data_IF_170108659560
#
_entry.id   IF_170108659560
#
_cell.length_a   1.000
_cell.length_b   1.000
_cell.length_c   1.000
_cell.angle_alpha   90.00
_cell.angle_beta   90.00
_cell.angle_gamma   90.00
#
_symmetry.space_group_name_H-M   'P 1'
#
loop_
_entity.id
_entity.type
_entity.pdbx_description
1 polymer ?
#
# COMPACT_ATOMS: atom_id res chain seq x y z
N UNK A 1 0.28 -22.70 -16.63
CA UNK A 1 0.05 -21.92 -15.84
C UNK A 1 -1.17 -22.05 -15.72
N UNK A 2 -1.54 -21.99 -14.22
CA UNK A 2 -2.73 -22.32 -14.06
C UNK A 2 -3.62 -21.04 -13.97
N UNK A 3 -4.93 -20.70 -14.37
CA UNK A 3 -5.43 -19.43 -14.35
C UNK A 3 -5.60 -18.29 -12.79
N UNK A 4 -5.79 -17.54 -12.84
CA UNK A 4 -5.65 -16.64 -11.63
C UNK A 4 -7.24 -16.80 -11.16
N UNK A 5 -7.53 -17.26 -10.23
CA UNK A 5 -8.31 -16.97 -9.28
C UNK A 5 -9.40 -15.69 -9.11
N UNK A 6 -9.86 -15.55 -9.66
CA UNK A 6 -10.66 -13.82 -9.82
C UNK A 6 -11.70 -13.66 -8.28
N UNK A 7 -12.33 -15.00 -8.28
CA UNK A 7 -12.85 -14.77 -6.60
C UNK A 7 -12.01 -14.63 -5.24
N UNK A 8 -11.02 -15.18 -5.59
CA UNK A 8 -9.75 -15.58 -4.34
C UNK A 8 -9.06 -14.60 -4.61
N UNK A 9 -8.72 -13.90 -5.78
CA UNK A 9 -7.94 -12.39 -5.79
C UNK A 9 -8.59 -10.84 -5.61
N UNK A 10 -9.85 -11.01 -5.90
CA UNK A 10 -10.96 -10.06 -5.43
C UNK A 10 -10.49 -10.27 -3.87
N UNK A 11 -11.21 -11.28 -3.45
CA UNK A 11 -11.18 -11.23 -1.83
C UNK A 11 -9.99 -11.22 -1.04
N UNK A 12 -8.94 -11.70 -1.56
CA UNK A 12 -7.68 -11.29 -0.81
C UNK A 12 -7.60 -10.29 -0.85
N UNK A 13 -7.46 -9.57 -2.12
CA UNK A 13 -7.32 -8.16 -2.46
C UNK A 13 -7.43 -6.67 -1.51
N UNK A 14 -8.87 -7.59 -1.26
CA UNK A 14 -9.55 -6.54 -0.40
C UNK A 14 -9.24 -7.16 0.77
N UNK A 15 -9.15 -7.88 1.15
CA UNK A 15 -8.39 -7.78 2.61
C UNK A 15 -7.18 -6.90 3.24
N UNK A 16 -6.49 -7.49 1.91
CA UNK A 16 -5.12 -7.26 1.67
C UNK A 16 -5.44 -5.12 1.98
N UNK A 17 -5.89 -4.58 1.29
CA UNK A 17 -5.93 -3.49 1.30
C UNK A 17 -6.49 -2.93 2.72
N UNK A 18 -7.80 -3.39 3.09
CA UNK A 18 -7.92 -3.01 4.33
C UNK A 18 -7.16 -3.42 5.52
N UNK A 19 -5.93 -4.29 5.72
CA UNK A 19 -5.34 -4.18 6.20
C UNK A 19 -4.52 -3.16 6.03
N UNK A 20 -3.78 -2.58 5.00
CA UNK A 20 -3.10 -2.02 4.84
C UNK A 20 -3.32 -0.74 5.36
N UNK A 21 -4.84 -0.25 4.88
CA UNK A 21 -5.66 1.12 6.03
C UNK A 21 -5.58 1.29 7.32
N UNK A 22 -6.01 -0.12 7.91
CA UNK A 22 -5.77 -0.31 8.86
C UNK A 22 -4.36 0.08 9.88
N UNK A 23 -3.45 0.16 9.05
CA UNK A 23 -1.63 -0.11 9.44
C UNK A 23 -1.24 0.77 9.37
N UNK A 24 -1.73 1.93 8.13
CA UNK A 24 -1.52 3.19 7.48
C UNK A 24 -1.82 4.42 8.75
N UNK A 25 -3.64 4.37 9.07
CA UNK A 25 -4.13 4.98 10.14
C UNK A 25 -3.24 5.34 11.33
N UNK A 26 -2.23 4.13 11.91
CA UNK A 26 -1.46 5.52 12.83
C UNK A 26 -0.34 6.12 12.31
N UNK A 27 0.10 5.99 11.07
CA UNK A 27 1.38 6.03 10.76
C UNK A 27 1.20 7.36 10.24
N UNK A 28 0.26 7.68 8.95
CA UNK A 28 -0.33 8.88 8.32
C UNK A 28 -1.95 9.42 8.66
N UNK A 29 -2.72 9.12 8.99
CA UNK A 29 -3.84 9.48 10.07
C UNK A 29 -3.64 9.95 11.22
N UNK A 30 -2.54 9.72 12.26
CA UNK A 30 -2.12 10.11 13.26
C UNK A 30 -1.13 10.99 13.96
N UNK A 31 0.53 9.52 13.28
CA UNK A 31 1.32 10.53 13.68
C UNK A 31 1.92 11.51 12.95
N UNK A 32 2.14 11.29 11.46
CA UNK A 32 2.32 11.89 10.58
C UNK A 32 1.59 12.75 10.24
N UNK A 33 0.26 12.84 10.62
CA UNK A 33 -1.08 13.93 9.87
C UNK A 33 -0.59 15.68 10.30
N UNK A 34 -0.27 15.94 11.59
CA UNK A 34 0.22 17.55 11.49
C UNK A 34 1.84 17.69 10.44
N UNK A 35 2.48 16.70 10.53
CA UNK A 35 3.63 17.22 9.49
C UNK A 35 2.68 16.91 8.22
N UNK A 36 1.88 16.29 7.72
CA UNK A 36 0.79 16.59 6.20
C UNK A 36 0.07 17.79 6.54
N UNK A 37 -0.66 18.22 7.48
CA UNK A 37 -1.37 19.17 7.55
C UNK A 37 -0.54 20.65 7.10
N UNK A 38 0.82 20.39 7.92
CA UNK A 38 1.67 21.66 8.17
C UNK A 38 2.63 22.32 6.60
N UNK A 39 2.81 20.75 5.74
CA UNK A 39 3.76 21.11 4.40
C UNK A 39 2.37 21.31 3.60
N UNK A 40 1.21 20.71 3.14
CA UNK A 40 0.19 21.15 2.67
C UNK A 40 0.13 22.77 3.02
N UNK A 41 -0.42 22.72 4.08
CA UNK A 41 -0.38 24.53 4.25
C UNK A 41 1.16 25.42 3.50
N UNK A 42 1.83 24.87 4.35
CA UNK A 42 3.16 25.80 2.93
C UNK A 42 3.16 25.60 1.52
N UNK A 43 2.29 24.47 0.85
CA UNK A 43 1.64 24.47 -0.48
C UNK A 43 1.11 25.34 -1.19
N UNK A 44 0.26 25.92 0.01
CA UNK A 44 -0.70 27.19 -0.08
C UNK A 44 -2.39 26.05 -0.04
N UNK A 45 -2.05 24.88 0.27
CA UNK A 45 -3.39 24.09 0.11
C UNK A 45 -3.89 23.57 1.34
N UNK A 46 -5.33 23.38 1.82
CA UNK A 46 -6.00 23.58 2.98
C UNK A 46 -5.90 21.58 3.39
N UNK A 47 -5.63 21.65 4.79
CA UNK A 47 -5.65 20.08 4.85
C UNK A 47 -6.64 19.28 4.46
N UNK A 48 -6.12 17.92 4.66
CA UNK A 48 -6.92 16.80 3.85
C UNK A 48 -8.58 17.05 4.02
N UNK A 49 -9.36 17.01 3.48
CA UNK A 49 -10.55 16.67 3.68
C UNK A 49 -10.90 15.35 3.86
N UNK A 50 -12.47 15.09 4.49
CA UNK A 50 -12.67 13.39 4.86
C UNK A 50 -12.81 12.91 3.52
N UNK A 51 -13.21 13.44 2.38
CA UNK A 51 -13.49 13.20 1.17
C UNK A 51 -12.11 12.70 0.51
N UNK A 52 -11.13 13.26 0.40
CA UNK A 52 -9.54 12.78 0.14
C UNK A 52 -9.19 11.90 0.78
N UNK A 53 -9.54 11.89 2.25
CA UNK A 53 -8.96 10.41 2.98
C UNK A 53 -9.59 9.12 2.49
N UNK A 54 -11.20 9.30 2.13
CA UNK A 54 -12.09 8.42 1.59
C UNK A 54 -10.87 7.90 -0.02
N UNK A 55 -10.68 8.86 -0.59
CA UNK A 55 -10.16 8.56 -1.55
C UNK A 55 -8.59 7.64 -1.74
N UNK A 56 -7.93 8.08 -0.74
CA UNK A 56 -6.45 7.05 0.23
C UNK A 56 -7.07 5.64 -0.02
N UNK A 57 -8.19 5.63 1.12
CA UNK A 57 -8.46 4.25 1.54
C UNK A 57 -8.51 3.31 0.19
N UNK A 58 -9.41 3.92 -0.78
CA UNK A 58 -9.95 3.51 -1.89
C UNK A 58 -8.56 3.20 -2.95
N UNK A 59 -7.34 3.55 -2.53
CA UNK A 59 -6.08 3.55 -3.58
C UNK A 59 -5.58 2.27 -2.20
N UNK A 60 -5.77 2.59 -1.69
CA UNK A 60 -5.49 1.50 -0.35
C UNK A 60 -5.94 0.05 -1.07
N UNK A 61 -7.39 0.11 -1.06
CA UNK A 61 -8.19 -1.16 -1.59
C UNK A 61 -7.10 -1.81 -2.91
N UNK A 62 -7.28 -1.03 -3.88
CA UNK A 62 -6.16 -0.54 -5.29
C UNK A 62 -4.83 -1.77 -5.07
N UNK A 63 -4.37 -1.19 -4.37
CA UNK A 63 -2.88 -1.21 -4.08
C UNK A 63 -2.91 -2.83 -3.49
N UNK A 64 -3.87 -3.29 -2.57
CA UNK A 64 -4.34 -4.60 -1.92
C UNK A 64 -4.83 -5.71 -2.99
N UNK A 65 -5.47 -5.03 -4.34
CA UNK A 65 -5.83 -5.51 -5.06
C UNK A 65 -4.36 -6.12 -6.01
N UNK A 66 -3.81 -5.31 -6.36
CA UNK A 66 -2.28 -5.34 -7.11
C UNK A 66 -1.21 -6.36 -5.94
N UNK A 67 -1.43 -6.38 -4.91
CA UNK A 67 -0.43 -7.43 -4.19
C UNK A 67 -0.76 -8.35 -4.35
N UNK A 68 -1.82 -8.82 -4.42
CA UNK A 68 -2.81 -10.15 -4.42
C UNK A 68 -2.47 -10.87 -6.01
N UNK A 69 -2.80 -9.80 -6.83
CA UNK A 69 -2.74 -9.97 -8.26
C UNK A 69 -1.21 -10.39 -8.74
N UNK A 70 -0.23 -10.10 -8.20
CA UNK A 70 1.34 -10.36 -8.23
C UNK A 70 1.78 -11.54 -7.19
N UNK A 71 1.01 -11.58 -5.99
CA UNK A 71 1.41 -12.63 -5.66
C UNK A 71 0.88 -14.35 -6.00
N UNK A 72 -0.50 -14.02 -6.82
CA UNK A 72 -0.77 -14.88 -7.71
C UNK A 72 -0.45 -15.57 -9.07
N UNK A 73 0.10 -14.56 -9.59
CA UNK A 73 1.14 -14.23 -11.12
C UNK A 73 2.46 -14.83 -10.56
N UNK A 74 2.92 -14.72 -9.37
CA UNK A 74 4.35 -15.19 -8.78
C UNK A 74 4.43 -16.67 -8.50
N UNK A 75 3.31 -17.39 -7.50
CA UNK A 75 3.18 -17.75 -6.77
C UNK A 75 3.07 -19.26 -7.51
N UNK A 76 2.86 -19.77 -9.07
CA UNK A 76 3.52 -21.07 -9.45
C UNK A 76 4.85 -21.27 -9.43
N UNK A 77 5.97 -20.26 -9.72
CA UNK A 77 7.54 -20.56 -9.13
C UNK A 77 7.96 -19.89 -8.15
N UNK A 78 7.57 -19.17 -7.20
CA UNK A 78 7.63 -19.42 -5.96
C UNK A 78 7.29 -20.20 -5.07
N UNK A 79 6.34 -21.01 -5.22
CA UNK A 79 5.39 -21.77 -4.26
C UNK A 79 4.46 -20.82 -3.49
N UNK A 80 3.68 -21.33 -2.95
CA UNK A 80 2.36 -20.71 -1.67
C UNK A 80 3.20 -20.83 -0.49
N UNK A 81 2.73 -19.60 -0.05
CA UNK A 81 2.82 -19.00 1.47
C UNK A 81 3.88 -17.89 1.53
N UNK A 82 4.05 -17.36 3.06
CA UNK A 82 4.49 -16.08 3.43
C UNK A 82 5.49 -15.69 2.89
N UNK A 83 6.13 -16.33 2.30
CA UNK A 83 8.32 -15.97 1.67
C UNK A 83 7.10 -15.40 0.13
N UNK A 84 6.51 -15.96 -0.22
CA UNK A 84 6.03 -15.32 -1.57
C UNK A 84 5.20 -14.16 -1.93
N UNK A 85 4.17 -14.02 -0.40
CA UNK A 85 3.65 -12.91 0.06
C UNK A 85 4.64 -11.44 0.03
N UNK A 86 5.09 -11.66 0.84
CA UNK A 86 6.37 -10.86 1.23
C UNK A 86 7.05 -10.17 -0.08
N UNK A 87 7.45 -11.11 -1.27
CA UNK A 87 8.09 -10.88 -1.93
C UNK A 87 6.98 -10.06 -2.93
N UNK A 88 5.46 -10.31 -3.24
CA UNK A 88 4.64 -9.86 -3.74
C UNK A 88 4.45 -8.19 -3.00
N UNK A 89 4.51 -8.15 -1.72
CA UNK A 89 4.44 -6.79 -0.73
C UNK A 89 5.10 -5.75 -1.15
N UNK A 90 6.52 -6.59 -0.76
CA UNK A 90 7.86 -5.63 -1.81
C UNK A 90 7.86 -4.53 -2.54
N UNK A 91 7.18 -5.95 -4.01
CA UNK A 91 7.05 -5.30 -5.15
C UNK A 91 6.03 -3.92 -5.21
N UNK A 92 5.13 -4.28 -4.66
CA UNK A 92 3.38 -3.68 -4.54
C UNK A 92 4.22 -2.26 -4.06
N UNK A 93 4.84 -1.59 -3.05
CA UNK A 93 5.22 -1.17 -2.30
C UNK A 93 6.48 -0.24 -2.95
N UNK A 94 7.43 -0.87 -3.53
CA UNK A 94 8.31 -0.72 -4.58
C UNK A 94 7.49 0.73 -5.70
N UNK A 95 6.33 0.15 -5.97
CA UNK A 95 5.93 0.78 -7.24
C UNK A 95 4.90 1.54 -6.71
N UNK A 96 4.35 1.41 -5.99
CA UNK A 96 3.01 2.14 -5.29
C UNK A 96 3.43 3.22 -4.09
N UNK A 97 5.06 3.23 -3.12
CA UNK A 97 4.90 4.38 -1.96
C UNK A 97 6.07 4.29 -2.69
N UNK A 98 7.51 4.02 -2.80
CA UNK A 98 8.78 4.33 -2.86
C UNK A 98 9.03 4.64 -4.04
N UNK A 99 8.60 4.37 -5.08
CA UNK A 99 8.96 5.07 -6.25
C UNK A 99 8.25 6.83 -6.30
N UNK A 100 7.07 6.28 -6.27
CA UNK A 100 6.32 7.73 -6.69
C UNK A 100 6.30 8.68 -5.08
N UNK A 101 6.78 8.37 -4.20
CA UNK A 101 6.68 9.18 -2.82
C UNK A 101 8.27 9.52 -3.20
N UNK A 102 9.17 9.49 -3.54
CA UNK A 102 10.61 9.78 -3.99
C UNK A 102 10.56 10.81 -5.45
N UNK A 103 9.87 10.12 -6.33
CA UNK A 103 10.01 10.89 -7.50
C UNK A 103 8.71 12.02 -7.50
N UNK A 104 7.51 12.09 -6.61
CA UNK A 104 6.62 13.15 -7.06
C UNK A 104 6.72 13.82 -5.88
N UNK A 105 7.38 13.41 -4.76
CA UNK A 105 7.34 14.30 -3.53
C UNK A 105 9.02 15.21 -3.02
N UNK A 106 9.61 14.00 -3.10
CA UNK A 106 11.09 14.50 -2.48
C UNK A 106 11.62 15.16 -3.91
N UNK A 107 12.30 14.71 -5.03
CA UNK A 107 12.80 14.84 -6.22
C UNK A 107 12.07 16.70 -6.56
N UNK A 108 10.76 16.72 -6.64
CA UNK A 108 10.41 18.26 -6.72
C UNK A 108 10.30 19.00 -5.30
N UNK A 109 11.52 18.75 -4.17
CA UNK A 109 10.97 19.40 -3.28
C UNK A 109 9.92 19.54 -2.44
N UNK A 110 8.66 18.99 -2.58
CA UNK A 110 6.80 19.10 -1.88
C UNK A 110 6.93 19.29 -0.83
N UNK A 111 8.16 17.83 -0.28
CA UNK A 111 7.75 17.39 0.87
C UNK A 111 8.69 17.70 1.70
N UNK A 112 9.42 17.63 3.12
CA UNK A 112 10.50 17.75 3.63
C UNK A 112 10.80 16.02 3.38
N UNK A 113 12.14 15.84 3.56
CA UNK A 113 12.83 14.20 3.49
C UNK A 113 12.28 13.60 4.81
N UNK A 114 12.02 14.19 6.14
CA UNK A 114 11.53 13.26 6.97
C UNK A 114 10.40 12.59 6.59
N UNK A 115 9.01 13.49 6.56
CA UNK A 115 7.87 12.99 5.90
C UNK A 115 7.44 11.80 4.96
N UNK A 116 9.18 12.20 3.68
CA UNK A 116 8.96 11.13 2.80
C UNK A 116 9.66 10.17 3.19
N UNK A 117 10.34 10.15 4.03
CA UNK A 117 10.78 8.62 4.81
C UNK A 117 9.92 8.14 5.65
N UNK A 118 9.17 8.87 6.17
CA UNK A 118 8.49 8.21 7.44
C UNK A 118 7.02 7.24 7.11
N UNK A 119 6.50 8.00 5.74
CA UNK A 119 5.51 7.30 5.05
C UNK A 119 6.06 6.01 4.69
N UNK A 120 7.08 6.45 3.51
CA UNK A 120 7.75 5.62 2.43
C UNK A 120 7.38 4.20 3.13
N UNK A 121 8.12 4.45 4.94
CA UNK A 121 9.01 2.89 5.62
C UNK A 121 8.01 2.57 5.88
N UNK A 122 6.39 2.99 6.46
CA UNK A 122 5.20 2.87 7.07
C UNK A 122 4.82 1.85 6.03
N UNK A 123 4.49 2.86 4.70
CA UNK A 123 4.12 1.63 3.84
C UNK A 123 4.57 0.31 3.39
N UNK A 124 5.94 0.18 3.69
CA UNK A 124 6.77 -0.91 3.58
C UNK A 124 6.19 -2.15 4.31
N UNK A 125 5.51 -2.14 5.26
CA UNK A 125 5.15 -2.86 6.45
C UNK A 125 3.61 -2.90 6.21
N UNK A 126 2.84 -1.65 6.34
CA UNK A 126 1.55 -1.81 6.07
C UNK A 126 1.31 -3.01 4.48
N UNK A 127 1.95 -2.68 3.40
CA UNK A 127 1.79 -3.56 2.17
C UNK A 127 2.16 -4.95 2.19
N UNK A 128 3.39 -5.46 2.87
CA UNK A 128 3.91 -6.95 3.33
C UNK A 128 2.65 -7.65 4.57
N UNK A 129 2.30 -7.22 5.16
CA UNK A 129 1.52 -7.58 5.86
C UNK A 129 0.20 -7.30 5.61
N UNK A 130 -0.53 -6.60 5.03
CA UNK A 130 -1.76 -6.52 3.86
C UNK A 130 -1.59 -7.79 2.77
N UNK A 131 -0.41 -7.95 2.33
CA UNK A 131 0.17 -9.29 1.47
C UNK A 131 -0.05 -10.39 1.81
N UNK A 132 0.60 -10.20 3.20
CA UNK A 132 0.35 -11.56 4.08
C UNK A 132 -0.97 -11.62 4.45
N UNK A 133 -1.56 -11.04 4.99
CA UNK A 133 -2.91 -11.34 4.95
C UNK A 133 -4.04 -11.80 3.73
N UNK A 134 -4.06 -10.87 2.68
CA UNK A 134 -4.67 -11.54 1.84
C UNK A 134 -4.09 -12.80 0.94
N UNK A 135 -2.93 -12.80 1.16
CA UNK A 135 -2.33 -14.52 0.66
C UNK A 135 -3.24 -15.78 1.70
N UNK A 136 -2.76 -15.38 2.40
CA UNK A 136 -3.80 -16.45 3.59
C UNK A 136 -5.24 -16.76 2.87
N UNK A 137 -6.23 -15.66 2.39
CA UNK A 137 -7.45 -16.11 1.69
C UNK A 137 -7.15 -16.75 0.22
N UNK A 138 -5.78 -16.50 -0.69
CA UNK A 138 -5.56 -16.53 -1.79
C UNK A 138 -5.63 -18.41 -2.62
N UNK A 139 -6.49 -18.89 -3.04
CA UNK A 139 -6.13 -20.22 -3.29
C UNK A 139 -6.87 -20.28 -5.10
N UNK A 140 -5.99 -21.72 -5.66
CA UNK A 140 -6.04 -21.97 -7.32
C UNK A 140 -7.21 -22.53 -7.54
N UNK A 141 -7.62 -23.27 -6.29
CA UNK A 141 -9.19 -23.44 -6.73
C UNK A 141 -9.91 -23.32 -5.27
#
# INVERSE_FOLDING_TARGET
>A
MGKINVGRWILGGIVAGIVGDILDYPVDGVWLAPMWNDQMTALGRTALSTNQIIIFNLFGIVTGLVAIWIYAGIRPRFGPGVKTAIYAGIATWILAFLVPNFALMWVPHLFTGHLVGYTTLGALVECVVGAIAGAALYKEA
#
